data_IF_932226495879
#
_entry.id   IF_932226495879
#
_cell.length_a   1.000
_cell.length_b   1.000
_cell.length_c   1.000
_cell.angle_alpha   90.00
_cell.angle_beta   90.00
_cell.angle_gamma   90.00
#
_symmetry.space_group_name_H-M   'P 1'
#
loop_
_entity.id
_entity.type
_entity.pdbx_description
1 polymer ?
#
# COMPACT_ATOMS: atom_id res chain seq x y z
N UNK A 1 -3.47 43.27 -12.72
CA UNK A 1 -2.85 44.50 -11.72
C UNK A 1 -3.33 45.62 -12.05
N UNK A 2 -4.50 45.91 -12.91
CA UNK A 2 -4.78 47.09 -12.89
C UNK A 2 -5.89 47.78 -12.35
N UNK A 3 -6.84 46.74 -11.75
CA UNK A 3 -7.74 47.28 -11.25
C UNK A 3 -8.39 47.53 -10.02
N UNK A 4 -7.36 47.21 -8.79
CA UNK A 4 -7.59 47.03 -7.51
C UNK A 4 -7.12 48.58 -6.95
N UNK A 5 -6.50 49.33 -8.05
CA UNK A 5 -5.73 50.95 -6.89
C UNK A 5 -7.13 51.60 -7.52
N UNK A 6 -7.82 50.86 -8.41
CA UNK A 6 -8.63 52.23 -9.17
C UNK A 6 -10.09 52.13 -8.05
N UNK A 7 -10.81 50.58 -7.40
CA UNK A 7 -11.82 51.11 -6.83
C UNK A 7 -11.07 51.15 -5.31
N UNK A 8 -9.88 51.45 -4.75
CA UNK A 8 -9.31 51.35 -3.48
C UNK A 8 -9.35 53.19 -3.38
N UNK A 9 -9.02 54.29 -4.79
CA UNK A 9 -9.72 55.36 -4.80
C UNK A 9 -10.56 56.08 -4.65
N UNK A 10 -11.42 54.92 -5.54
CA UNK A 10 -12.80 56.15 -5.26
C UNK A 10 -13.57 55.81 -3.48
N UNK A 11 -12.98 54.68 -3.05
CA UNK A 11 -13.68 54.50 -1.79
C UNK A 11 -13.56 55.17 -0.11
N UNK A 12 -11.99 55.83 -1.07
CA UNK A 12 -11.25 57.17 -0.71
C UNK A 12 -11.80 57.89 -0.37
N UNK A 13 -12.21 58.37 -1.74
CA UNK A 13 -12.69 59.89 -2.19
C UNK A 13 -14.24 59.53 -1.57
N UNK A 14 -14.70 58.46 -2.03
CA UNK A 14 -16.47 59.17 -0.60
C UNK A 14 -16.15 58.79 0.71
N UNK A 15 -15.48 58.36 1.01
CA UNK A 15 -15.05 58.75 2.53
C UNK A 15 -14.97 59.99 3.10
N UNK A 16 -14.14 60.71 2.26
CA UNK A 16 -13.56 61.60 2.95
C UNK A 16 -14.48 62.92 2.36
N UNK A 17 -15.27 62.46 1.01
CA UNK A 17 -16.62 63.50 1.14
C UNK A 17 -17.82 63.29 1.66
N UNK A 18 -18.08 62.35 2.33
CA UNK A 18 -18.75 62.06 3.42
C UNK A 18 -18.64 62.80 4.36
N UNK A 19 -17.33 62.38 4.82
CA UNK A 19 -16.99 63.52 6.20
C UNK A 19 -17.10 65.04 6.11
N UNK A 20 -16.77 65.35 4.98
CA UNK A 20 -16.83 66.64 4.40
C UNK A 20 -17.94 67.08 4.90
N UNK A 21 -19.01 66.60 4.29
CA UNK A 21 -20.50 67.04 4.12
C UNK A 21 -20.96 66.89 5.76
N UNK A 22 -20.38 65.97 6.09
CA UNK A 22 -20.70 65.83 7.90
C UNK A 22 -20.67 66.81 8.25
N UNK A 23 -19.50 67.36 8.52
CA UNK A 23 -18.76 68.26 9.07
C UNK A 23 -18.88 69.97 8.49
N UNK A 24 -19.43 69.96 7.46
CA UNK A 24 -20.07 71.32 6.69
C UNK A 24 -21.76 71.63 7.32
N UNK A 25 -22.15 69.96 7.62
CA UNK A 25 -23.68 69.93 8.19
C UNK A 25 -23.58 70.52 9.77
N UNK A 26 -22.59 70.26 10.64
CA UNK A 26 -22.09 70.67 11.82
C UNK A 26 -21.81 71.90 12.41
N UNK A 27 -20.82 72.27 11.29
CA UNK A 27 -20.54 73.52 11.23
C UNK A 27 -21.71 74.88 10.83
N UNK A 28 -22.62 74.20 9.60
CA UNK A 28 -23.82 75.03 9.38
C UNK A 28 -24.82 75.36 10.76
N UNK A 29 -25.13 73.65 11.68
CA UNK A 29 -26.06 74.04 12.71
C UNK A 29 -25.38 74.56 14.02
N UNK A 30 -23.82 74.86 13.96
CA UNK A 30 -23.09 75.37 15.16
C UNK A 30 -23.43 77.24 14.36
N UNK A 31 -22.73 77.21 13.33
CA UNK A 31 -23.05 78.77 13.06
C UNK A 31 -24.04 79.60 12.53
N UNK A 32 -25.12 78.93 11.93
CA UNK A 32 -26.38 79.53 11.71
C UNK A 32 -26.90 80.17 13.03
N UNK A 33 -26.71 79.91 14.46
CA UNK A 33 -27.39 80.41 15.10
C UNK A 33 -26.48 81.24 16.21
N UNK A 34 -25.16 81.18 15.85
CA UNK A 34 -24.46 81.91 16.13
C UNK A 34 -23.64 83.59 15.60
N UNK A 35 -24.41 83.37 14.24
CA UNK A 35 -24.26 84.15 13.52
C UNK A 35 -25.91 84.74 13.27
N UNK A 36 -26.61 84.11 13.66
CA UNK A 36 -28.41 84.81 13.92
C UNK A 36 -28.42 85.77 15.51
N UNK A 37 -27.78 85.65 16.24
CA UNK A 37 -27.21 86.30 17.54
C UNK A 37 -26.48 87.46 17.53
N UNK A 38 -25.38 87.08 16.46
CA UNK A 38 -24.36 88.32 16.41
C UNK A 38 -24.88 89.13 15.11
N UNK A 39 -25.63 88.73 14.47
CA UNK A 39 -25.96 90.14 13.21
C UNK A 39 -27.31 90.64 14.41
N UNK A 40 -28.61 89.82 15.54
CA UNK A 40 -29.34 90.13 16.09
C UNK A 40 -28.51 91.59 17.34
N UNK A 41 -27.60 91.64 17.71
CA UNK A 41 -26.50 92.29 18.84
C UNK A 41 -26.07 93.56 17.68
N UNK A 42 -25.26 93.31 16.45
CA UNK A 42 -24.25 94.14 16.07
C UNK A 42 -24.68 95.52 15.46
N UNK A 43 -25.85 95.09 14.47
CA UNK A 43 -26.24 96.04 13.55
C UNK A 43 -27.92 95.65 13.41
N UNK A 44 -28.99 96.32 13.60
CA UNK A 44 -30.31 96.89 12.97
C UNK A 44 -30.51 97.05 11.81
N UNK A 45 -29.48 97.70 11.11
CA UNK A 45 -30.22 98.17 9.84
C UNK A 45 -30.14 97.25 8.26
N UNK A 46 -29.22 96.79 8.25
CA UNK A 46 -28.91 95.93 7.30
C UNK A 46 -29.98 94.04 6.71
N UNK A 47 -30.08 94.11 8.68
CA UNK A 47 -30.69 92.75 8.80
C UNK A 47 -32.14 93.44 8.51
N UNK A 48 -32.85 94.24 9.24
CA UNK A 48 -34.04 94.86 8.84
C UNK A 48 -34.67 94.54 7.71
N UNK A 49 -33.80 95.36 6.78
CA UNK A 49 -34.23 95.42 5.21
C UNK A 49 -34.28 94.36 4.91
N UNK A 50 -33.13 93.45 5.11
CA UNK A 50 -33.00 91.74 4.27
C UNK A 50 -34.75 91.29 5.20
N UNK A 51 -34.50 91.22 6.37
CA UNK A 51 -35.49 90.29 6.79
C UNK A 51 -37.08 90.83 6.60
N UNK A 52 -37.51 92.11 6.40
CA UNK A 52 -38.41 92.86 5.77
C UNK A 52 -38.72 92.43 3.74
N UNK A 53 -38.11 91.87 3.79
CA UNK A 53 -38.51 91.46 2.65
C UNK A 53 -38.69 90.02 2.35
N UNK A 54 -38.91 89.61 3.74
CA UNK A 54 -39.15 87.65 4.18
C UNK A 54 -40.05 87.76 4.56
N UNK A 55 -40.93 86.42 4.85
CA UNK A 55 -42.34 86.80 5.48
C UNK A 55 -42.10 86.66 7.00
N UNK A 56 -42.74 87.48 7.60
CA UNK A 56 -42.57 87.08 9.05
C UNK A 56 -43.55 86.33 9.33
N UNK A 57 -44.42 85.82 8.39
CA UNK A 57 -45.32 84.96 9.09
C UNK A 57 -44.55 83.08 8.88
N UNK A 58 -44.43 82.55 10.04
CA UNK A 58 -43.88 81.50 10.11
C UNK A 58 -44.33 79.91 9.48
N UNK A 59 -45.82 80.25 9.05
CA UNK A 59 -46.41 79.17 7.93
C UNK A 59 -45.89 79.25 6.29
N UNK A 60 -45.47 80.59 6.08
CA UNK A 60 -44.82 80.59 4.71
C UNK A 60 -43.40 79.74 4.95
N UNK A 61 -42.93 79.69 5.68
CA UNK A 61 -40.96 79.03 5.88
C UNK A 61 -41.24 77.42 6.30
N UNK A 62 -42.86 77.20 6.81
CA UNK A 62 -43.44 76.23 7.11
C UNK A 62 -43.27 75.02 5.49
N UNK A 63 -44.11 76.02 4.95
CA UNK A 63 -44.90 75.93 3.14
C UNK A 63 -43.45 75.25 1.96
N UNK A 64 -42.51 76.49 2.54
CA UNK A 64 -41.37 75.98 1.40
C UNK A 64 -40.57 75.21 2.15
N UNK A 65 -40.60 74.92 3.57
CA UNK A 65 -39.95 73.45 4.29
C UNK A 65 -40.61 72.17 3.24
N UNK A 66 -41.79 72.34 3.45
CA UNK A 66 -42.87 71.52 2.98
C UNK A 66 -42.42 71.24 1.20
N UNK A 67 -42.22 72.03 0.71
CA UNK A 67 -41.65 72.18 -0.94
C UNK A 67 -40.31 71.64 -0.98
N UNK A 68 -39.55 71.89 -0.35
CA UNK A 68 -37.81 71.58 -0.46
C UNK A 68 -37.84 70.24 -0.19
N UNK A 69 -38.24 69.90 1.31
CA UNK A 69 -38.60 68.54 1.62
C UNK A 69 -39.19 67.63 1.11
N UNK A 70 -40.28 67.85 0.23
CA UNK A 70 -41.28 66.84 -0.89
C UNK A 70 -40.47 66.88 -2.16
N UNK A 71 -39.25 67.32 -2.57
CA UNK A 71 -39.11 67.26 -4.10
C UNK A 71 -37.61 66.70 -3.58
N UNK A 72 -36.78 66.99 -2.48
CA UNK A 72 -35.22 66.64 -2.14
C UNK A 72 -35.55 65.22 -1.77
N UNK A 73 -36.52 64.90 -1.14
CA UNK A 73 -37.02 63.58 0.15
C UNK A 73 -36.60 62.71 -1.13
N UNK A 74 -37.95 62.62 -1.95
CA UNK A 74 -37.17 62.00 -3.17
C UNK A 74 -36.78 61.11 -4.02
N UNK A 75 -35.79 62.78 -4.46
CA UNK A 75 -34.21 62.48 -4.79
C UNK A 75 -33.49 62.20 -3.85
N UNK A 76 -33.09 62.07 -2.96
CA UNK A 76 -32.27 61.64 -1.45
C UNK A 76 -32.71 60.08 -0.99
N UNK A 77 -33.89 59.97 -1.34
CA UNK A 77 -34.54 58.32 -1.24
C UNK A 77 -34.27 57.58 -2.32
N UNK A 78 -34.37 58.26 -3.57
CA UNK A 78 -34.05 57.70 -5.02
C UNK A 78 -32.16 57.02 -4.92
N UNK A 79 -31.38 57.96 -4.51
CA UNK A 79 -30.25 58.13 -4.71
C UNK A 79 -29.70 57.16 -3.28
N UNK A 80 -29.83 56.83 -2.50
CA UNK A 80 -29.95 56.01 -1.51
C UNK A 80 -30.23 54.31 -1.88
N UNK A 81 -31.31 54.56 -2.66
CA UNK A 81 -31.80 53.41 -2.89
C UNK A 81 -30.78 52.98 -4.29
N UNK A 82 -30.27 53.64 -4.96
CA UNK A 82 -29.09 53.19 -6.07
C UNK A 82 -28.05 53.01 -5.28
N UNK A 83 -27.43 53.38 -4.18
CA UNK A 83 -26.37 53.47 -3.09
C UNK A 83 -26.47 51.82 -2.87
N UNK A 84 -27.61 51.84 -2.22
CA UNK A 84 -27.92 49.95 -1.76
C UNK A 84 -27.84 49.01 -2.54
N UNK A 85 -28.86 49.19 -3.56
CA UNK A 85 -28.45 47.85 -4.79
C UNK A 85 -27.06 48.32 -5.21
N UNK A 86 -26.17 49.26 -5.57
CA UNK A 86 -25.24 48.85 -6.07
C UNK A 86 -24.36 48.01 -4.71
N UNK A 87 -24.63 48.71 -3.45
CA UNK A 87 -23.78 48.03 -1.94
C UNK A 87 -23.88 46.12 -2.14
N UNK A 88 -25.75 46.18 -2.10
CA UNK A 88 -26.28 44.21 -2.86
C UNK A 88 -25.32 44.17 -3.83
N UNK A 89 -24.95 44.14 -4.83
CA UNK A 89 -24.41 44.09 -6.17
C UNK A 89 -22.92 43.83 -5.66
N UNK A 90 -22.23 44.94 -5.24
CA UNK A 90 -20.99 44.56 -4.58
C UNK A 90 -20.46 43.34 -3.35
N UNK A 91 -21.43 43.11 -2.66
CA UNK A 91 -21.52 42.20 -2.03
C UNK A 91 -21.69 40.69 -2.16
N UNK A 92 -22.70 40.64 -3.09
CA UNK A 92 -22.85 39.58 -3.99
C UNK A 92 -21.87 38.68 -5.09
N UNK A 93 -20.96 40.36 -5.75
CA UNK A 93 -19.71 39.90 -6.33
C UNK A 93 -18.37 39.10 -5.09
N UNK A 94 -18.33 39.72 -4.21
CA UNK A 94 -17.22 39.79 -2.87
C UNK A 94 -18.38 37.90 -2.42
N UNK A 95 -19.16 37.75 -2.06
CA UNK A 95 -19.93 36.32 -1.84
C UNK A 95 -18.67 35.10 -2.93
N UNK A 96 -19.54 35.57 -4.40
CA UNK A 96 -18.98 34.99 -5.39
C UNK A 96 -17.51 34.69 -5.15
N UNK A 97 -16.55 35.63 -5.38
CA UNK A 97 -15.28 35.46 -5.32
C UNK A 97 -15.06 34.56 -4.77
N UNK A 98 -15.25 34.76 -3.17
CA UNK A 98 -14.90 34.59 -1.81
C UNK A 98 -15.48 32.54 -2.00
N UNK A 99 -16.15 31.95 -2.66
CA UNK A 99 -16.74 30.84 -2.75
C UNK A 99 -15.87 30.14 -4.28
N UNK A 100 -15.43 31.18 -5.08
CA UNK A 100 -14.78 30.48 -6.10
C UNK A 100 -13.19 30.34 -5.35
N UNK A 101 -12.79 30.76 -4.34
CA UNK A 101 -11.55 30.77 -3.91
C UNK A 101 -11.46 29.52 -2.54
N UNK A 102 -12.92 29.80 -2.28
CA UNK A 102 -13.37 28.55 -0.92
C UNK A 102 -13.09 27.19 -1.83
N UNK A 103 -13.49 26.94 -3.25
CA UNK A 103 -13.70 26.04 -3.96
C UNK A 103 -12.21 25.14 -4.45
N UNK A 104 -11.29 26.40 -5.01
CA UNK A 104 -10.12 26.15 -4.93
C UNK A 104 -8.87 25.62 -3.87
N UNK A 105 -9.39 26.15 -2.96
CA UNK A 105 -8.19 26.15 -1.82
C UNK A 105 -9.26 24.79 -1.11
N UNK A 106 -10.11 24.42 -1.34
CA UNK A 106 -11.07 22.51 -1.32
C UNK A 106 -9.93 22.21 -1.94
N UNK A 107 -9.86 22.00 -3.25
CA UNK A 107 -9.24 21.28 -4.33
C UNK A 107 -7.63 21.16 -3.62
N UNK A 108 -7.31 22.20 -3.22
CA UNK A 108 -5.66 22.06 -3.31
C UNK A 108 -5.69 21.02 -2.17
N UNK A 109 -6.30 21.34 -0.77
CA UNK A 109 -6.18 20.87 0.29
C UNK A 109 -6.64 19.27 0.04
N UNK A 110 -7.64 18.81 -0.94
CA UNK A 110 -7.67 17.39 -1.32
C UNK A 110 -6.65 17.01 -1.91
N UNK A 111 -5.95 17.89 -3.07
CA UNK A 111 -4.45 17.08 -3.28
C UNK A 111 -3.26 17.04 -2.36
N UNK A 112 -3.08 17.92 -1.65
CA UNK A 112 -2.40 18.03 -0.09
C UNK A 112 -2.21 16.56 0.75
N UNK A 113 -3.36 16.82 0.99
CA UNK A 113 -4.24 15.04 1.36
C UNK A 113 -3.30 13.81 0.78
N UNK A 114 -3.68 13.93 -0.26
CA UNK A 114 -2.96 12.60 -1.14
C UNK A 114 -1.92 12.88 -1.03
N UNK A 115 -1.35 13.69 -1.19
CA UNK A 115 0.24 13.97 -1.50
C UNK A 115 0.91 13.51 -0.23
N UNK A 116 0.01 13.97 1.39
CA UNK A 116 0.75 13.79 2.50
C UNK A 116 0.64 12.06 2.89
N UNK A 117 -0.43 11.18 2.38
CA UNK A 117 -0.62 10.70 2.68
C UNK A 117 0.25 9.65 2.19
N UNK A 118 0.68 9.68 0.54
CA UNK A 118 1.37 8.79 -0.33
C UNK A 118 2.64 8.85 0.47
N UNK A 119 3.68 9.99 0.76
CA UNK A 119 4.86 10.39 1.63
C UNK A 119 5.22 9.96 3.29
N UNK A 120 3.84 9.74 3.87
CA UNK A 120 3.34 8.76 4.89
C UNK A 120 3.70 7.40 4.32
N UNK A 121 2.95 7.19 3.81
CA UNK A 121 3.26 5.30 3.26
C UNK A 121 4.61 5.30 2.54
N UNK A 122 5.18 5.87 2.33
CA UNK A 122 7.13 6.06 1.43
C UNK A 122 7.55 5.97 2.30
N UNK A 123 7.65 6.76 3.32
CA UNK A 123 8.06 7.44 4.64
C UNK A 123 8.25 5.67 5.53
N UNK A 124 6.89 5.29 5.80
CA UNK A 124 6.83 4.05 6.75
C UNK A 124 6.99 2.47 5.47
N UNK A 125 7.34 2.60 4.23
CA UNK A 125 7.51 1.74 3.21
C UNK A 125 9.01 1.67 3.39
N UNK A 126 9.84 2.55 3.46
CA UNK A 126 11.25 2.57 3.16
C UNK A 126 12.18 2.46 4.50
N UNK A 127 11.21 3.02 5.45
CA UNK A 127 11.60 2.55 7.36
C UNK A 127 11.34 1.07 7.52
N UNK A 128 10.12 0.04 6.88
CA UNK A 128 10.25 -1.33 7.04
C UNK A 128 11.57 -1.87 5.76
N UNK A 129 11.71 -1.43 4.56
CA UNK A 129 12.51 -2.32 3.99
C UNK A 129 14.01 -1.73 4.18
N UNK A 130 14.22 -0.51 5.71
CA UNK A 130 15.30 -0.48 5.98
C UNK A 130 15.94 -1.60 7.04
N UNK A 131 14.51 -2.04 7.81
CA UNK A 131 14.77 -3.05 9.11
C UNK A 131 14.67 -4.20 8.12
N UNK A 132 14.18 -4.14 7.07
CA UNK A 132 14.03 -5.80 6.51
C UNK A 132 15.54 -6.16 6.17
N UNK A 133 16.14 -5.04 5.15
CA UNK A 133 17.87 -5.02 5.04
C UNK A 133 18.81 -5.46 6.29
N UNK A 134 18.42 -4.63 7.70
CA UNK A 134 19.02 -5.16 8.68
C UNK A 134 18.74 -6.78 8.77
N UNK A 135 17.89 -6.96 9.35
CA UNK A 135 17.56 -8.72 9.33
C UNK A 135 18.49 -9.74 8.09
N UNK A 136 17.97 -9.22 6.75
CA UNK A 136 18.95 -9.82 5.77
C UNK A 136 20.84 -9.52 5.98
N UNK A 137 21.20 -8.26 6.46
CA UNK A 137 22.41 -8.39 6.82
C UNK A 137 22.89 -9.26 7.87
N UNK A 138 21.91 -9.84 9.32
CA UNK A 138 21.81 -10.44 10.37
C UNK A 138 21.90 -11.77 9.72
N UNK A 139 21.23 -12.24 9.06
CA UNK A 139 21.32 -13.09 8.90
C UNK A 139 22.37 -13.80 8.17
N UNK A 140 22.84 -12.69 7.29
CA UNK A 140 24.95 -12.92 6.15
C UNK A 140 25.54 -13.21 7.34
N UNK A 141 25.38 -12.05 8.16
CA UNK A 141 26.74 -12.23 9.03
C UNK A 141 26.42 -13.57 10.34
N UNK A 142 25.06 -14.05 11.24
CA UNK A 142 25.37 -15.14 11.74
C UNK A 142 25.72 -16.26 11.26
N UNK A 143 25.29 -16.29 9.68
CA UNK A 143 26.36 -17.29 8.63
C UNK A 143 27.79 -17.00 8.48
N UNK A 144 28.18 -15.94 8.30
CA UNK A 144 29.68 -15.59 8.13
C UNK A 144 30.53 -15.87 9.69
N UNK A 145 29.98 -15.53 10.81
CA UNK A 145 30.52 -16.37 11.46
C UNK A 145 30.74 -17.81 11.90
N UNK A 146 29.15 -18.72 11.25
CA UNK A 146 29.71 -20.35 11.59
C UNK A 146 30.38 -20.70 10.54
N UNK A 147 30.63 -19.60 9.48
CA UNK A 147 31.75 -19.90 8.13
C UNK A 147 33.21 -20.15 8.31
N UNK A 148 33.27 -19.12 9.33
CA UNK A 148 34.90 -19.09 10.21
C UNK A 148 35.14 -20.35 11.21
N UNK A 149 34.24 -21.75 11.12
CA UNK A 149 34.33 -22.55 11.93
C UNK A 149 34.83 -23.47 10.37
N UNK A 150 33.75 -23.76 9.62
CA UNK A 150 33.97 -24.33 7.95
C UNK A 150 33.84 -23.53 7.02
N UNK A 151 35.34 -24.05 6.35
CA UNK A 151 35.69 -22.80 5.46
C UNK A 151 35.74 -23.44 3.64
N UNK A 152 34.94 -23.97 3.59
CA UNK A 152 34.81 -24.24 2.46
C UNK A 152 33.09 -24.05 1.26
N UNK A 153 32.41 -23.02 1.46
CA UNK A 153 31.26 -22.65 0.50
C UNK A 153 30.97 -21.34 0.88
N UNK A 154 30.17 -21.03 -0.41
CA UNK A 154 29.77 -19.77 -0.13
C UNK A 154 28.98 -19.05 0.45
N UNK A 155 29.02 -18.11 1.06
CA UNK A 155 28.42 -17.91 2.66
C UNK A 155 26.48 -17.87 2.52
N UNK A 156 25.87 -17.62 1.60
CA UNK A 156 24.46 -17.70 1.59
C UNK A 156 24.31 -19.30 1.68
N UNK A 157 24.69 -19.90 0.55
CA UNK A 157 24.52 -21.14 0.07
C UNK A 157 25.13 -22.22 1.07
N UNK A 158 25.87 -21.79 2.08
CA UNK A 158 26.33 -23.04 3.50
C UNK A 158 25.45 -23.12 4.42
N UNK A 159 24.59 -21.90 4.82
CA UNK A 159 23.21 -22.09 5.54
C UNK A 159 22.29 -22.83 4.83
N UNK A 160 21.96 -22.54 3.69
CA UNK A 160 20.57 -23.14 2.94
C UNK A 160 21.19 -24.62 2.64
N UNK A 161 22.85 -24.39 2.28
CA UNK A 161 23.48 -25.98 2.50
C UNK A 161 22.99 -26.59 3.64
N UNK A 162 23.40 -25.86 5.03
CA UNK A 162 22.98 -27.16 6.51
C UNK A 162 21.52 -27.41 6.29
N UNK A 163 20.38 -26.38 6.10
CA UNK A 163 19.09 -26.72 5.91
C UNK A 163 18.78 -27.57 4.66
N UNK A 164 19.73 -27.86 3.88
CA UNK A 164 19.64 -28.79 2.67
C UNK A 164 19.99 -30.57 3.36
N UNK A 165 20.96 -30.01 3.97
CA UNK A 165 21.63 -32.03 4.97
C UNK A 165 20.70 -31.93 5.86
N UNK A 166 21.00 -31.24 6.84
CA UNK A 166 19.70 -31.08 8.04
C UNK A 166 18.28 -32.05 7.23
N UNK A 167 17.83 -31.93 6.36
CA UNK A 167 16.70 -31.89 5.33
C UNK A 167 17.52 -33.91 4.37
N UNK A 168 18.25 -33.65 3.97
CA UNK A 168 18.61 -35.03 3.77
C UNK A 168 18.67 -36.19 4.90
N UNK A 169 19.02 -35.89 5.88
CA UNK A 169 19.34 -36.90 7.02
C UNK A 169 17.72 -37.05 7.41
N UNK A 170 16.84 -36.17 7.62
CA UNK A 170 15.57 -36.41 7.57
C UNK A 170 15.02 -37.41 6.74
N UNK A 171 15.35 -36.50 5.48
CA UNK A 171 14.75 -38.23 4.38
C UNK A 171 15.45 -39.39 4.33
N UNK A 172 16.57 -39.40 4.72
CA UNK A 172 17.01 -41.17 5.14
C UNK A 172 16.52 -41.74 6.50
N UNK A 173 15.50 -41.51 6.98
CA UNK A 173 14.28 -41.60 8.21
C UNK A 173 13.56 -42.77 7.47
N UNK A 174 13.14 -43.37 8.31
CA UNK A 174 12.20 -44.54 8.29
C UNK A 174 10.70 -44.11 7.80
N UNK A 175 10.39 -43.44 7.68
CA UNK A 175 9.03 -42.33 8.06
C UNK A 175 8.09 -42.29 6.80
N UNK A 176 6.94 -43.23 6.01
CA UNK A 176 6.06 -43.40 5.48
C UNK A 176 5.49 -42.04 4.91
N UNK A 177 5.74 -40.75 4.89
CA UNK A 177 4.68 -39.46 3.95
C UNK A 177 5.74 -38.48 4.04
N UNK A 178 6.07 -38.57 2.89
CA UNK A 178 6.96 -37.40 2.39
C UNK A 178 6.52 -35.93 2.67
N UNK A 179 4.76 -35.66 2.99
CA UNK A 179 4.58 -34.36 2.88
C UNK A 179 4.14 -34.18 4.51
N UNK A 180 3.92 -34.98 5.40
CA UNK A 180 4.29 -34.97 6.83
C UNK A 180 6.01 -34.67 7.18
N UNK A 181 6.50 -35.06 6.48
CA UNK A 181 7.83 -35.00 6.63
C UNK A 181 8.57 -33.66 6.29
N UNK A 182 8.12 -32.53 5.03
CA UNK A 182 8.22 -31.40 5.13
C UNK A 182 7.71 -30.60 5.97
N UNK A 183 6.38 -31.03 6.30
CA UNK A 183 5.43 -29.91 7.64
C UNK A 183 6.50 -30.27 8.89
N UNK A 184 6.97 -30.99 9.27
CA UNK A 184 7.96 -31.20 10.30
C UNK A 184 9.20 -30.55 9.73
N UNK A 185 10.10 -30.41 9.09
CA UNK A 185 10.89 -29.91 8.49
C UNK A 185 10.61 -28.45 8.27
N UNK A 186 9.50 -27.72 7.84
CA UNK A 186 9.15 -25.98 8.12
C UNK A 186 8.79 -26.15 9.60
N UNK A 187 8.23 -27.01 10.32
CA UNK A 187 7.89 -26.39 11.72
C UNK A 187 8.80 -26.54 12.51
N UNK A 188 10.02 -27.31 12.46
CA UNK A 188 11.25 -27.03 13.11
C UNK A 188 12.16 -26.76 12.84
N UNK A 189 12.38 -26.18 11.40
CA UNK A 189 13.91 -25.53 10.75
C UNK A 189 13.42 -24.00 10.33
N UNK A 190 12.42 -23.66 9.76
CA UNK A 190 12.30 -22.64 9.11
C UNK A 190 11.05 -21.77 10.01
N UNK A 191 10.12 -22.16 10.64
CA UNK A 191 9.00 -21.85 11.44
C UNK A 191 9.87 -21.41 12.89
N UNK A 192 10.94 -22.55 13.55
CA UNK A 192 11.35 -22.56 14.76
C UNK A 192 12.84 -21.64 14.90
N UNK A 193 13.35 -20.94 13.43
CA UNK A 193 14.50 -20.40 13.69
C UNK A 193 13.23 -18.56 13.49
N UNK A 194 14.16 -18.10 14.70
CA UNK A 194 13.28 -16.65 15.23
C UNK A 194 14.11 -15.47 13.40
N UNK A 195 15.40 -15.78 13.33
CA UNK A 195 15.55 -14.85 12.27
C UNK A 195 14.63 -14.83 11.01
N UNK A 196 14.41 -16.06 10.42
CA UNK A 196 13.87 -16.06 9.28
C UNK A 196 12.04 -15.62 9.81
N UNK A 197 11.49 -16.67 10.48
CA UNK A 197 10.78 -15.62 10.74
C UNK A 197 10.35 -14.58 10.83
N UNK A 198 11.04 -13.62 11.88
CA UNK A 198 11.19 -12.22 11.64
C UNK A 198 11.16 -11.59 10.16
N UNK A 199 11.91 -12.36 9.15
CA UNK A 199 12.27 -12.19 8.19
C UNK A 199 10.95 -11.86 7.24
N UNK A 200 10.35 -13.35 7.14
CA UNK A 200 9.11 -13.53 6.71
C UNK A 200 7.91 -12.55 6.99
N UNK A 201 7.67 -12.24 8.59
CA UNK A 201 6.29 -11.40 8.99
C UNK A 201 6.91 -9.89 8.24
N UNK A 202 8.04 -9.61 8.44
CA UNK A 202 8.66 -8.03 8.13
C UNK A 202 7.93 -7.86 6.48
N UNK A 203 8.46 -8.90 5.81
CA UNK A 203 7.87 -9.15 3.93
C UNK A 203 6.42 -9.20 4.31
N UNK A 204 5.69 -10.10 4.95
CA UNK A 204 4.31 -10.31 4.96
C UNK A 204 3.67 -8.54 5.22
N UNK A 205 4.37 -8.11 6.01
CA UNK A 205 3.83 -6.75 6.71
C UNK A 205 3.99 -5.41 5.42
N UNK A 206 5.57 -5.57 4.75
CA UNK A 206 5.82 -4.66 3.91
C UNK A 206 4.78 -4.95 2.69
N UNK A 207 4.84 -6.43 2.08
CA UNK A 207 3.78 -6.61 0.99
C UNK A 207 2.22 -6.04 1.47
N UNK A 208 1.92 -6.46 2.76
CA UNK A 208 -0.04 -6.20 3.17
C UNK A 208 0.21 -4.62 2.94
N UNK A 209 1.11 -3.91 3.45
CA UNK A 209 0.86 -2.36 3.45
C UNK A 209 1.51 -1.76 2.47
N UNK A 210 1.90 -2.62 1.17
CA UNK A 210 1.98 -1.76 -0.23
C UNK A 210 0.12 -1.97 -0.71
N UNK A 211 -0.52 -3.11 -0.42
CA UNK A 211 -2.23 -3.33 -0.90
C UNK A 211 -2.87 -2.58 0.08
N UNK A 212 -2.45 -2.43 1.03
CA UNK A 212 -3.73 -1.44 1.81
C UNK A 212 -3.54 -0.21 1.32
N UNK A 213 -2.40 0.56 1.31
CA UNK A 213 -2.26 2.33 0.66
C UNK A 213 -2.43 2.47 -0.63
N UNK A 214 -2.40 1.28 -1.53
CA UNK A 214 -2.04 2.01 -2.74
C UNK A 214 -3.03 0.95 -4.07
N UNK A 215 -3.45 -0.33 -3.27
CA UNK A 215 -5.01 -0.73 -3.57
C UNK A 215 -6.27 0.52 -4.18
N UNK A 216 -6.04 0.54 -5.45
CA UNK A 216 -7.41 1.54 -5.62
C UNK A 216 -8.45 1.27 -6.82
N UNK A 217 -9.64 1.13 -6.35
CA UNK A 217 -10.23 0.69 -7.87
C UNK A 217 -9.73 1.45 -9.13
N UNK A 218 -9.64 0.40 -10.52
CA UNK A 218 -9.34 1.25 -11.66
C UNK A 218 -10.09 0.67 -12.33
N UNK A 219 -10.46 1.53 -13.48
CA UNK A 219 -11.42 1.01 -14.53
C UNK A 219 -12.36 0.56 -14.64
N UNK A 220 -13.60 0.76 -13.53
CA UNK A 220 -14.59 0.19 -13.61
C UNK A 220 -14.63 -1.23 -12.92
N UNK A 221 -13.88 -1.60 -12.03
CA UNK A 221 -13.52 -2.99 -11.28
C UNK A 221 -13.44 -2.40 -10.18
N UNK A 222 -14.30 -2.58 -9.07
CA UNK A 222 -14.64 -2.29 -7.65
C UNK A 222 -14.23 -3.43 -6.81
N UNK A 223 -13.45 -4.26 -7.65
CA UNK A 223 -13.39 -5.93 -6.56
C UNK A 223 -11.41 -4.83 -6.59
N UNK A 224 -10.91 -4.58 -6.71
CA UNK A 224 -9.17 -4.32 -6.56
C UNK A 224 -9.15 -3.53 -5.50
N UNK A 225 -9.74 -2.88 -4.80
CA UNK A 225 -9.34 -2.24 -3.88
C UNK A 225 -9.56 -3.42 -2.48
N UNK A 226 -8.43 -3.71 -1.64
CA UNK A 226 -8.07 -4.40 -0.86
C UNK A 226 -7.95 -3.48 0.78
N UNK A 227 -8.71 -4.12 1.79
CA UNK A 227 -9.19 -3.63 2.98
C UNK A 227 -8.71 -4.35 3.93
N UNK A 228 -8.56 -3.73 5.07
CA UNK A 228 -7.87 -4.87 6.18
C UNK A 228 -8.88 -5.99 6.51
N UNK A 229 -10.07 -6.01 6.53
CA UNK A 229 -11.08 -6.95 6.91
C UNK A 229 -10.91 -7.98 5.73
N UNK A 230 -10.22 -7.61 4.89
CA UNK A 230 -9.80 -9.05 3.65
C UNK A 230 -9.07 -9.55 4.28
N UNK A 231 -7.85 -8.92 5.03
CA UNK A 231 -6.98 -10.16 5.95
C UNK A 231 -7.63 -10.63 7.42
N UNK A 232 -8.64 -10.34 7.59
CA UNK A 232 -9.04 -11.36 9.12
C UNK A 232 -9.00 -12.44 9.32
N UNK A 233 -10.20 -13.33 8.20
CA UNK A 233 -9.76 -14.46 8.26
C UNK A 233 -8.97 -15.82 7.73
N UNK A 234 -7.68 -14.96 7.06
CA UNK A 234 -6.86 -16.20 6.74
C UNK A 234 -6.80 -17.32 5.99
N UNK A 235 -7.82 -17.17 5.19
CA UNK A 235 -8.43 -18.07 4.74
C UNK A 235 -8.45 -18.08 3.09
N UNK A 236 -9.03 -19.42 2.60
CA UNK A 236 -8.74 -19.57 0.75
C UNK A 236 -9.64 -18.33 0.11
N UNK A 237 -10.82 -17.84 0.91
CA UNK A 237 -11.45 -16.28 0.19
C UNK A 237 -10.49 -15.77 0.10
N UNK A 238 -9.86 -15.81 0.95
CA UNK A 238 -9.23 -14.21 1.36
C UNK A 238 -7.60 -13.92 0.80
N UNK A 239 -7.27 -15.24 0.33
CA UNK A 239 -6.04 -15.42 -0.62
C UNK A 239 -6.55 -15.16 -1.48
N UNK A 240 -7.57 -15.93 -2.33
CA UNK A 240 -8.37 -15.55 -3.84
C UNK A 240 -8.83 -13.94 -4.23
N UNK A 241 -9.06 -13.01 -3.10
CA UNK A 241 -9.38 -11.71 -2.99
C UNK A 241 -8.01 -11.06 -2.98
N UNK A 242 -7.25 -11.13 -2.19
CA UNK A 242 -5.82 -10.39 -2.15
C UNK A 242 -4.94 -10.66 -3.61
N UNK A 243 -5.27 -11.71 -3.72
CA UNK A 243 -4.08 -12.78 -5.30
C UNK A 243 -5.10 -12.29 -6.46
N UNK A 244 -5.90 -11.38 -6.43
CA UNK A 244 -6.62 -11.23 -7.36
C UNK A 244 -5.41 -9.91 -8.84
N UNK A 245 -5.39 -10.03 -9.75
CA UNK A 245 -4.25 -10.23 -10.75
C UNK A 245 -4.48 -8.54 -11.05
N UNK A 246 -5.43 -7.49 -11.07
CA UNK A 246 -5.61 -6.52 -11.63
C UNK A 246 -5.15 -5.78 -10.20
N UNK A 247 -3.37 -4.81 -10.67
CA UNK A 247 -2.85 -4.34 -9.81
C UNK A 247 -2.68 -3.34 -10.44
N UNK A 248 -2.61 -1.99 -9.63
CA UNK A 248 -2.41 -0.92 -9.57
C UNK A 248 -1.36 -0.36 -9.88
N UNK A 249 -1.01 0.48 -11.02
CA UNK A 249 0.70 0.49 -11.32
C UNK A 249 1.79 1.20 -10.63
N UNK A 250 1.02 1.83 -9.48
CA UNK A 250 1.96 2.03 -8.71
C UNK A 250 2.07 1.11 -7.62
N UNK A 251 1.08 0.06 -7.32
CA UNK A 251 1.03 -1.07 -6.10
C UNK A 251 2.66 -1.81 -6.76
N UNK A 252 2.64 -2.21 -8.66
CA UNK A 252 3.88 -2.87 -8.98
C UNK A 252 4.99 -2.10 -8.93
N UNK A 253 5.42 -0.88 -8.91
CA UNK A 253 6.46 -0.04 -8.41
C UNK A 253 7.18 -0.84 -7.29
N UNK A 254 5.79 -0.25 -6.20
CA UNK A 254 6.69 -0.96 -4.84
C UNK A 254 7.08 -2.23 -4.57
N UNK A 255 6.18 -3.10 -4.92
CA UNK A 255 6.13 -4.32 -5.06
C UNK A 255 7.52 -4.89 -5.70
N UNK A 256 7.87 -4.19 -6.72
CA UNK A 256 8.98 -4.43 -7.86
C UNK A 256 10.64 -4.04 -6.93
N UNK A 257 10.25 -3.07 -6.33
CA UNK A 257 11.43 -2.26 -5.68
C UNK A 257 11.87 -3.58 -4.64
N UNK A 258 10.53 -4.09 -3.59
CA UNK A 258 11.11 -4.84 -2.56
C UNK A 258 11.62 -6.29 -3.23
N UNK A 259 10.87 -6.70 -4.30
CA UNK A 259 11.68 -8.11 -5.07
C UNK A 259 12.56 -7.77 -5.24
N UNK A 260 12.98 -6.62 -6.14
CA UNK A 260 14.94 -6.68 -6.38
C UNK A 260 15.80 -6.79 -5.06
N UNK A 261 15.80 -6.48 -3.98
CA UNK A 261 16.39 -6.54 -2.58
C UNK A 261 16.42 -7.84 -2.31
N UNK A 262 15.40 -8.97 -2.70
CA UNK A 262 15.82 -10.55 -2.09
C UNK A 262 16.18 -11.46 -3.42
N UNK A 263 17.40 -12.51 -2.54
CA UNK A 263 18.49 -13.16 -2.80
C UNK A 263 17.33 -14.31 -3.88
N UNK A 264 17.98 -14.97 -4.87
CA UNK A 264 17.41 -16.13 -5.22
C UNK A 264 17.42 -17.23 -3.85
N UNK A 265 18.45 -17.01 -3.38
CA UNK A 265 18.02 -17.97 -1.82
C UNK A 265 16.99 -18.24 -1.35
N UNK A 266 17.14 -16.86 -0.91
CA UNK A 266 15.63 -16.39 -0.04
C UNK A 266 14.45 -16.56 -0.96
N UNK A 267 14.17 -16.74 -2.29
CA UNK A 267 12.53 -16.97 -2.75
C UNK A 267 12.88 -18.40 -2.78
N UNK A 268 14.04 -19.47 -2.97
CA UNK A 268 13.24 -20.69 -2.64
C UNK A 268 13.07 -20.69 -0.95
N UNK A 269 13.72 -20.11 -0.21
CA UNK A 269 13.37 -20.30 0.83
C UNK A 269 11.55 -19.83 1.13
N UNK A 270 11.19 -18.70 -0.05
CA UNK A 270 9.60 -18.35 0.43
C UNK A 270 8.93 -19.04 -0.36
N UNK A 271 9.12 -19.57 -1.36
CA UNK A 271 8.58 -20.67 -1.69
C UNK A 271 8.11 -21.96 -0.90
N UNK A 272 9.72 -22.61 -0.12
CA UNK A 272 9.42 -23.62 0.56
C UNK A 272 8.32 -23.33 1.80
N UNK A 273 8.33 -22.30 2.15
CA UNK A 273 7.11 -21.65 3.36
C UNK A 273 6.39 -22.03 3.09
N UNK A 274 5.68 -21.51 1.57
CA UNK A 274 4.25 -21.55 1.52
C UNK A 274 3.78 -22.76 0.54
N UNK A 275 4.30 -23.55 0.65
CA UNK A 275 3.89 -25.51 0.53
C UNK A 275 3.42 -26.02 1.78
N UNK A 276 3.40 -25.57 3.00
CA UNK A 276 2.81 -26.50 3.93
C UNK A 276 1.56 -26.58 4.14
N UNK A 277 0.81 -27.85 3.73
CA UNK A 277 -0.38 -28.40 3.86
C UNK A 277 -1.41 -28.00 4.68
N UNK A 278 -0.73 -28.43 6.27
CA UNK A 278 -1.56 -28.14 7.40
C UNK A 278 -1.64 -26.60 7.97
N UNK A 279 -0.75 -25.73 7.54
CA UNK A 279 -0.51 -24.23 8.06
C UNK A 279 -2.05 -23.48 7.17
N UNK A 280 -3.42 -23.63 8.28
CA UNK A 280 -4.22 -22.62 7.77
C UNK A 280 -3.58 -20.81 8.11
N UNK A 281 -2.38 -20.85 8.19
CA UNK A 281 -1.25 -19.68 8.98
C UNK A 281 -0.64 -18.71 7.71
N UNK A 282 -0.93 -18.77 6.15
CA UNK A 282 -0.04 -18.00 5.18
C UNK A 282 -1.11 -17.75 3.94
N UNK A 283 -2.37 -18.10 4.23
CA UNK A 283 -3.35 -17.75 2.97
C UNK A 283 -3.18 -16.47 2.13
N UNK A 284 -3.40 -15.60 2.87
CA UNK A 284 -3.28 -13.91 3.07
C UNK A 284 -1.47 -13.78 2.82
N UNK A 285 -0.59 -14.61 3.03
CA UNK A 285 0.75 -14.38 2.55
C UNK A 285 0.64 -14.80 0.98
N UNK A 286 0.51 -16.16 0.63
CA UNK A 286 0.50 -17.22 -0.22
C UNK A 286 -0.72 -15.73 -1.63
N UNK A 287 -1.60 -15.01 -1.23
CA UNK A 287 -2.29 -14.28 -2.14
C UNK A 287 -1.75 -12.92 -2.28
N UNK A 288 -0.73 -12.15 -1.22
CA UNK A 288 0.03 -11.16 -1.86
C UNK A 288 1.42 -11.73 -2.73
N UNK A 289 1.68 -13.22 -2.75
CA UNK A 289 2.82 -13.58 -3.60
C UNK A 289 1.99 -13.14 -4.64
N UNK A 290 1.22 -14.06 -4.80
CA UNK A 290 0.24 -13.78 -5.96
C UNK A 290 0.08 -12.63 -6.92
N UNK A 291 -0.69 -11.29 -6.05
CA UNK A 291 -0.94 -10.37 -6.36
C UNK A 291 0.45 -9.40 -6.80
N UNK A 292 1.82 -10.13 -6.24
CA UNK A 292 3.11 -9.10 -7.07
C UNK A 292 3.63 -9.96 -8.11
N UNK A 293 3.45 -11.12 -8.17
CA UNK A 293 3.93 -12.37 -9.31
C UNK A 293 5.79 -12.52 -8.75
N UNK A 294 5.71 -12.55 -7.34
CA UNK A 294 6.80 -12.43 -6.43
C UNK A 294 7.76 -13.46 -7.07
N UNK A 295 7.76 -14.36 -7.20
CA UNK A 295 8.22 -15.22 -7.53
C UNK A 295 8.85 -15.15 -9.12
N UNK A 296 8.69 -14.52 -9.89
CA UNK A 296 8.54 -14.42 -11.57
C UNK A 296 10.26 -14.61 -11.80
N UNK A 297 11.28 -14.25 -10.38
CA UNK A 297 12.75 -14.51 -11.04
C UNK A 297 13.44 -15.78 -10.46
N UNK A 298 12.49 -16.45 -9.34
CA UNK A 298 13.60 -17.21 -9.00
C UNK A 298 13.74 -18.56 -10.08
N UNK A 299 15.00 -19.00 -9.67
CA UNK A 299 15.83 -19.73 -10.49
C UNK A 299 16.30 -20.82 -9.57
N UNK A 300 15.82 -22.35 -10.12
CA UNK A 300 16.42 -23.81 -9.70
C UNK A 300 17.73 -24.13 -10.83
N UNK A 301 19.10 -24.02 -10.23
CA UNK A 301 20.20 -24.21 -11.59
C UNK A 301 19.53 -25.75 -12.13
N UNK A 302 18.66 -26.10 -12.79
CA UNK A 302 18.72 -27.37 -13.39
C UNK A 302 19.49 -27.92 -14.22
N UNK A 303 20.52 -28.96 -14.34
CA UNK A 303 21.21 -29.04 -15.86
C UNK A 303 20.00 -30.14 -16.66
N UNK A 304 20.39 -29.80 -17.65
CA UNK A 304 18.70 -30.90 -18.34
C UNK A 304 19.25 -32.35 -18.05
N UNK A 305 19.70 -32.67 -17.77
CA UNK A 305 20.02 -34.41 -17.54
C UNK A 305 19.98 -34.58 -15.85
N UNK A 306 19.31 -35.00 -15.22
CA UNK A 306 19.55 -35.15 -13.92
C UNK A 306 19.21 -36.24 -13.96
N UNK A 307 20.46 -37.17 -12.89
CA UNK A 307 20.92 -38.74 -12.52
C UNK A 307 21.04 -39.16 -11.45
N UNK A 308 19.70 -39.28 -10.38
CA UNK A 308 19.50 -39.30 -8.67
C UNK A 308 20.36 -40.41 -8.21
N UNK A 309 21.63 -40.27 -8.72
CA UNK A 309 22.28 -41.39 -7.66
C UNK A 309 23.54 -41.03 -7.11
N UNK A 310 23.89 -40.04 -6.72
CA UNK A 310 25.25 -39.38 -6.74
C UNK A 310 24.94 -37.73 -5.96
N UNK A 311 24.47 -37.02 -6.26
CA UNK A 311 23.92 -35.59 -5.23
C UNK A 311 22.26 -35.76 -5.34
N UNK A 312 21.79 -36.02 -4.37
CA UNK A 312 20.11 -35.91 -4.36
C UNK A 312 19.61 -35.05 -3.26
N UNK A 313 20.13 -33.82 -2.92
CA UNK A 313 19.37 -32.28 -2.73
C UNK A 313 18.58 -32.06 -4.22
N UNK A 314 19.23 -32.49 -5.27
CA UNK A 314 18.65 -32.16 -6.48
C UNK A 314 17.37 -33.03 -6.90
N UNK A 315 16.98 -33.35 -5.72
CA UNK A 315 14.93 -34.40 -6.38
C UNK A 315 14.77 -33.17 -5.11
N UNK A 316 14.87 -31.66 -4.71
CA UNK A 316 14.35 -30.82 -4.47
C UNK A 316 12.49 -30.75 -5.06
N UNK A 317 12.49 -31.60 -5.88
CA UNK A 317 12.13 -31.96 -7.17
C UNK A 317 11.83 -34.05 -7.19
N UNK A 318 11.49 -34.49 -5.91
CA UNK A 318 10.18 -35.08 -5.61
C UNK A 318 9.21 -34.29 -5.71
N UNK A 319 9.36 -33.40 -6.45
CA UNK A 319 8.45 -32.66 -6.78
C UNK A 319 8.15 -31.58 -6.06
N UNK A 320 8.37 -30.58 -5.28
CA UNK A 320 7.40 -29.88 -4.17
C UNK A 320 6.23 -30.70 -3.83
N UNK A 321 6.35 -31.87 -3.87
CA UNK A 321 5.68 -32.95 -3.36
C UNK A 321 4.28 -32.67 -3.85
N UNK A 322 4.25 -33.03 -5.51
CA UNK A 322 2.68 -33.68 -5.83
C UNK A 322 1.30 -33.03 -5.56
N UNK A 323 1.46 -32.17 -5.43
CA UNK A 323 0.09 -31.01 -6.09
C UNK A 323 0.31 -29.55 -5.42
N UNK A 324 0.73 -29.65 -4.38
CA UNK A 324 0.93 -28.08 -3.18
C UNK A 324 0.97 -26.81 -3.81
N UNK A 325 1.45 -26.63 -5.23
CA UNK A 325 1.84 -25.38 -6.06
C UNK A 325 0.32 -24.34 -6.30
N UNK A 326 -0.41 -25.13 -6.74
CA UNK A 326 -2.05 -24.27 -6.82
C UNK A 326 -2.25 -22.97 -6.43
N UNK A 327 -1.94 -22.80 -5.37
CA UNK A 327 -2.56 -22.09 -4.48
C UNK A 327 -1.32 -20.46 -4.52
N UNK A 328 -0.17 -20.35 -5.12
CA UNK A 328 0.80 -19.72 -5.69
C UNK A 328 1.65 -19.96 -6.55
N UNK A 329 0.57 -20.79 -7.73
CA UNK A 329 1.08 -20.23 -9.56
C UNK A 329 0.92 -19.06 -9.65
N UNK A 330 0.27 -18.37 -9.57
CA UNK A 330 0.13 -16.73 -10.00
C UNK A 330 1.12 -16.16 -9.41
N UNK A 331 1.67 -16.50 -8.57
CA UNK A 331 2.90 -15.59 -7.97
C UNK A 331 4.46 -16.27 -8.84
N UNK A 332 4.33 -16.64 -10.09
CA UNK A 332 5.45 -16.94 -10.64
C UNK A 332 5.45 -16.22 -11.98
N UNK A 333 3.97 -15.45 -12.45
CA UNK A 333 3.85 -14.94 -13.38
C UNK A 333 4.35 -15.21 -14.65
N UNK A 334 5.69 -14.57 -15.59
CA UNK A 334 5.82 -14.71 -16.62
C UNK A 334 6.73 -16.25 -16.51
N UNK A 335 7.45 -16.90 -14.90
CA UNK A 335 8.41 -17.63 -15.07
C UNK A 335 7.82 -18.94 -15.53
N UNK A 336 8.11 -19.76 -16.62
CA UNK A 336 8.21 -21.21 -17.22
C UNK A 336 8.65 -22.24 -16.38
N UNK A 337 9.23 -22.09 -15.43
CA UNK A 337 9.86 -22.90 -14.48
C UNK A 337 8.90 -23.77 -13.66
N UNK A 338 7.38 -23.61 -13.31
CA UNK A 338 6.60 -24.13 -12.40
C UNK A 338 6.47 -25.74 -13.79
N UNK A 339 6.01 -24.89 -15.23
CA UNK A 339 6.16 -25.80 -16.19
C UNK A 339 7.28 -26.68 -16.82
N UNK A 340 8.20 -26.40 -16.61
CA UNK A 340 9.48 -26.78 -17.11
C UNK A 340 9.91 -27.90 -16.24
N UNK A 341 9.16 -27.94 -14.46
CA UNK A 341 9.19 -28.91 -13.43
C UNK A 341 8.59 -30.28 -13.76
N UNK A 342 7.28 -29.89 -14.41
CA UNK A 342 6.34 -31.02 -14.29
C UNK A 342 6.85 -31.65 -15.35
N UNK A 343 7.35 -31.15 -16.49
CA UNK A 343 7.84 -31.71 -17.73
C UNK A 343 8.82 -32.78 -17.46
N UNK A 344 9.96 -31.98 -17.28
CA UNK A 344 11.32 -33.01 -16.60
C UNK A 344 10.68 -33.56 -15.44
N UNK A 345 9.55 -33.29 -14.33
CA UNK A 345 9.13 -34.82 -13.92
C UNK A 345 8.91 -36.19 -14.29
N UNK A 346 8.00 -35.84 -15.12
CA UNK A 346 7.05 -36.94 -16.25
C UNK A 346 8.00 -37.49 -16.71
N UNK A 347 9.04 -36.49 -17.10
CA UNK A 347 10.86 -37.57 -18.83
C UNK A 347 11.57 -38.52 -17.33
N UNK A 348 11.76 -37.90 -16.14
CA UNK A 348 12.53 -38.85 -15.28
C UNK A 348 11.33 -40.04 -14.43
N UNK A 349 10.08 -39.65 -14.68
CA UNK A 349 9.42 -40.56 -13.47
C UNK A 349 9.36 -41.87 -13.90
N UNK A 350 9.29 -42.22 -15.40
CA UNK A 350 9.44 -43.12 -16.36
C UNK A 350 11.08 -44.14 -15.86
N UNK A 351 12.13 -43.38 -16.21
CA UNK A 351 13.52 -43.88 -15.77
C UNK A 351 13.52 -43.96 -14.31
N UNK A 352 12.75 -43.62 -13.47
CA UNK A 352 12.78 -43.32 -12.08
C UNK A 352 12.25 -45.22 -11.63
N UNK A 353 11.05 -45.18 -12.36
CA UNK A 353 10.26 -46.66 -11.93
C UNK A 353 11.17 -48.19 -12.61
N UNK A 354 11.53 -47.71 -13.71
CA UNK A 354 12.74 -48.62 -14.22
C UNK A 354 14.06 -48.57 -13.55
N UNK A 355 14.53 -47.89 -12.56
CA UNK A 355 15.75 -48.02 -11.50
C UNK A 355 15.59 -48.60 -10.26
N UNK A 356 14.02 -48.34 -10.19
CA UNK A 356 13.33 -48.99 -8.89
C UNK A 356 12.92 -50.55 -8.90
N UNK A 357 12.36 -50.72 -10.47
CA UNK A 357 12.32 -52.27 -10.04
C UNK A 357 13.49 -53.28 -10.40
N UNK A 358 14.63 -52.16 -11.23
CA UNK A 358 16.06 -53.03 -10.77
C UNK A 358 16.49 -53.57 -9.42
N UNK A 359 16.50 -52.32 -8.83
CA UNK A 359 16.47 -52.43 -7.33
C UNK A 359 16.04 -53.55 -6.46
N UNK A 360 14.31 -53.43 -6.74
CA UNK A 360 13.57 -54.03 -5.93
C UNK A 360 13.85 -55.45 -6.26
N UNK A 361 14.22 -55.81 -7.42
CA UNK A 361 14.61 -57.31 -8.13
C UNK A 361 15.72 -58.02 -7.54
N UNK A 362 16.75 -56.64 -7.58
CA UNK A 362 17.98 -57.51 -7.26
C UNK A 362 17.99 -57.66 -5.28
N UNK A 363 17.40 -56.51 -4.50
CA UNK A 363 16.79 -56.75 -3.57
C UNK A 363 16.58 -57.92 -2.87
N UNK A 364 15.52 -58.23 -3.86
CA UNK A 364 13.98 -59.79 -3.77
C UNK A 364 15.57 -61.12 -3.75
N UNK A 365 16.59 -61.00 -4.89
CA UNK A 365 17.94 -62.30 -5.15
C UNK A 365 18.27 -62.27 -4.10
N UNK A 366 18.78 -60.77 -3.66
CA UNK A 366 19.46 -61.23 -2.21
C UNK A 366 18.91 -61.45 -0.69
N UNK A 367 17.98 -61.19 -0.78
CA UNK A 367 16.94 -62.22 0.41
C UNK A 367 16.84 -63.42 0.71
N UNK A 368 16.59 -63.78 -1.25
CA UNK A 368 16.85 -65.32 -1.62
C UNK A 368 17.65 -66.06 -1.51
N UNK A 369 18.87 -66.02 -1.82
CA UNK A 369 20.52 -66.32 -1.60
C UNK A 369 20.95 -66.22 0.00
N UNK A 370 20.29 -65.15 0.69
CA UNK A 370 20.65 -64.81 2.31
C UNK A 370 20.14 -66.16 2.99
N UNK A 371 18.77 -66.13 2.82
CA UNK A 371 17.57 -67.16 3.18
C UNK A 371 18.45 -68.78 3.13
N UNK A 372 18.96 -69.04 1.95
CA UNK A 372 19.72 -70.23 2.02
C UNK A 372 21.07 -71.11 2.66
N UNK A 373 21.19 -69.62 3.19
CA UNK A 373 22.35 -70.40 4.33
C UNK A 373 22.42 -69.33 5.93
N UNK A 374 21.56 -70.20 6.39
CA UNK A 374 20.91 -69.76 7.89
C UNK A 374 22.11 -69.75 8.71
N UNK A 375 22.46 -68.50 9.68
CA UNK A 375 22.97 -68.25 10.64
C UNK A 375 22.43 -66.77 11.23
N UNK A 376 23.07 -66.90 12.38
CA UNK A 376 22.33 -65.34 13.50
C UNK A 376 22.37 -64.41 12.64
N UNK A 377 23.77 -64.39 12.11
CA UNK A 377 24.21 -62.54 11.07
C UNK A 377 23.64 -62.36 10.02
N UNK A 378 22.96 -63.73 9.63
CA UNK A 378 22.42 -63.51 8.27
C UNK A 378 20.87 -63.21 8.31
N UNK A 379 20.66 -63.09 9.39
CA UNK A 379 19.60 -63.34 9.85
C UNK A 379 18.48 -61.72 10.71
N UNK A 380 20.06 -61.44 10.57
CA UNK A 380 19.99 -59.66 10.78
C UNK A 380 19.73 -58.98 9.76
N UNK A 381 20.58 -59.24 8.71
CA UNK A 381 20.73 -58.69 7.65
C UNK A 381 19.71 -59.07 6.38
N UNK A 382 19.03 -60.02 6.75
CA UNK A 382 17.93 -60.61 5.85
C UNK A 382 16.46 -59.29 6.70
N UNK A 383 16.40 -59.17 7.48
CA UNK A 383 15.62 -58.05 8.15
C UNK A 383 16.32 -56.68 8.05
N UNK A 384 17.08 -56.36 7.57
CA UNK A 384 17.56 -54.98 7.19
C UNK A 384 17.24 -54.77 5.21
N UNK A 385 17.75 -56.04 4.95
CA UNK A 385 17.72 -56.23 3.09
C UNK A 385 15.65 -55.84 3.36
N UNK A 386 14.94 -56.49 3.76
CA UNK A 386 13.17 -56.72 3.69
C UNK A 386 13.12 -55.13 3.82
N UNK A 387 13.79 -55.05 4.76
CA UNK A 387 13.40 -53.26 5.23
C UNK A 387 13.76 -52.36 4.00
N UNK A 388 14.72 -53.03 3.70
CA UNK A 388 14.62 -51.54 2.33
C UNK A 388 14.12 -51.83 1.05
N UNK A 389 13.59 -53.69 0.90
CA UNK A 389 12.60 -54.07 -0.20
C UNK A 389 11.49 -53.30 -0.26
N UNK A 390 10.88 -53.23 1.11
CA UNK A 390 9.52 -52.55 1.35
C UNK A 390 9.34 -51.21 1.70
N UNK A 391 10.34 -50.73 1.53
CA UNK A 391 10.80 -49.00 1.00
C UNK A 391 10.84 -48.76 -0.18
N UNK A 392 11.34 -49.30 -0.72
CA UNK A 392 11.12 -49.38 -2.53
C UNK A 392 10.10 -49.95 -2.77
N UNK A 393 9.51 -50.98 -2.46
CA UNK A 393 8.36 -51.37 -3.13
C UNK A 393 7.09 -49.79 -2.55
N UNK A 394 7.30 -49.60 -1.57
CA UNK A 394 5.91 -48.61 -1.14
C UNK A 394 6.50 -46.90 -2.39
N UNK A 395 7.42 -46.66 -2.27
CA UNK A 395 8.45 -45.55 -3.59
C UNK A 395 7.43 -45.81 -4.77
N UNK A 396 7.57 -46.92 -5.51
CA UNK A 396 7.10 -47.64 -6.26
C UNK A 396 5.89 -47.33 -6.35
N UNK A 397 4.98 -48.17 -5.59
CA UNK A 397 3.47 -47.88 -5.72
C UNK A 397 3.06 -46.44 -5.95
N UNK A 398 3.95 -45.74 -4.70
CA UNK A 398 3.13 -44.02 -5.31
C UNK A 398 3.52 -43.10 -6.02
N UNK A 399 4.90 -43.67 -6.48
CA UNK A 399 5.02 -43.40 -7.76
C UNK A 399 4.06 -43.50 -9.18
N UNK A 400 3.61 -45.01 -9.24
CA UNK A 400 2.44 -45.27 -10.18
C UNK A 400 1.31 -44.72 -10.10
N UNK A 401 0.77 -44.38 -8.67
CA UNK A 401 -0.33 -44.47 -8.45
C UNK A 401 -0.79 -42.55 -8.73
N UNK A 402 0.51 -41.97 -8.90
CA UNK A 402 0.49 -40.38 -9.44
C UNK A 402 0.26 -40.65 -11.04
#
# INVERSE_FOLDING_TARGET
MGNVNNKRNWSFCMRWLLAILGILGVIAILTIPTFYYYLKFHNSFMLRNFLAKLSDDPAIWGTFGDYLGGTLNPIISFLAFIGLLYTIRQQAQEMKATRDELERTAEQQSRQSEIFNLQQFESTFFSLLEQYNKIVETLVKNVDEINKYNRTHNSIDSFINEIYEKYSEIYQSNVCNNQIKINFYIANNIQQNLELKRYFIVLFQILKLISLNLSNDTYGNTNNKISIEDYLSDDEKSREKIGNLYINPQEKIYSNILRSFIPNEILKLIALNCLSINSKTFNNFQGLLNRYNFLEHLQLGMEDTILPVKHHDDFIWLYLTTIGIDNITPSFGNNKLPTKMVELFNESKSRFISILNDQSNKLKRRIETLKGQPNMNTNKKVRDIESELEKTIKILETLQNM
#
